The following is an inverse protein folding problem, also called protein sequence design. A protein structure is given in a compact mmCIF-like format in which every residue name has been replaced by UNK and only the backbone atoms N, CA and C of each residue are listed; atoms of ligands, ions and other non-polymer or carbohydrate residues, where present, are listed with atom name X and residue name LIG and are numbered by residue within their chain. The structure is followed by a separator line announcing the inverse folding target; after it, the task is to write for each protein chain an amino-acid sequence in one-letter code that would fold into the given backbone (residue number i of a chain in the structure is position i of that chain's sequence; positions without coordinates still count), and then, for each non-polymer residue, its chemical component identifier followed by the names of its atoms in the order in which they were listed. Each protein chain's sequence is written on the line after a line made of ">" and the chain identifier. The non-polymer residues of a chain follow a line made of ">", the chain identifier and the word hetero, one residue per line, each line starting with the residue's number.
data_IF_812954824920
#
_entry.id   IF_812954824920
#
_cell.length_a   1.000
_cell.length_b   1.000
_cell.length_c   1.000
_cell.angle_alpha   90.00
_cell.angle_beta   90.00
_cell.angle_gamma   90.00
#
_symmetry.space_group_name_H-M   'P 1'
#
loop_
_entity.id
_entity.type
_entity.pdbx_description
1 polymer ?
#
# COMPACT_ATOMS: atom_id res chain seq x y z
N UNK A 1 33.37 -29.71 -53.66
CA UNK A 1 34.29 -28.77 -52.56
C UNK A 1 34.33 -29.64 -51.19
N UNK A 2 35.95 -29.41 -50.96
CA UNK A 2 36.11 -30.37 -49.65
C UNK A 2 35.93 -29.66 -48.11
N UNK A 3 35.17 -29.89 -47.17
CA UNK A 3 34.68 -29.89 -46.71
C UNK A 3 36.10 -29.65 -45.38
N UNK A 4 36.84 -30.78 -45.51
CA UNK A 4 37.88 -30.49 -45.02
C UNK A 4 38.76 -28.97 -44.92
N UNK A 5 38.83 -28.47 -45.70
CA UNK A 5 40.22 -27.09 -46.24
C UNK A 5 39.10 -25.64 -45.42
N UNK A 6 37.13 -26.13 -45.52
CA UNK A 6 36.83 -25.11 -44.57
C UNK A 6 36.71 -24.59 -43.26
N UNK A 7 37.00 -26.43 -42.34
CA UNK A 7 37.24 -26.61 -41.23
C UNK A 7 38.17 -26.18 -40.47
N UNK A 8 39.49 -26.34 -41.47
CA UNK A 8 40.90 -25.54 -40.97
C UNK A 8 40.89 -23.92 -40.96
N UNK A 9 40.32 -23.63 -42.02
CA UNK A 9 39.82 -21.69 -41.84
C UNK A 9 39.40 -21.32 -40.38
N UNK A 10 38.64 -22.10 -39.68
CA UNK A 10 37.74 -21.72 -38.65
C UNK A 10 38.94 -21.50 -37.47
N UNK A 11 40.23 -21.92 -37.28
CA UNK A 11 41.04 -22.46 -36.13
C UNK A 11 41.87 -21.05 -36.11
N UNK A 12 41.83 -19.75 -35.20
CA UNK A 12 42.47 -18.43 -34.81
C UNK A 12 44.11 -18.72 -34.77
N UNK A 13 44.72 -19.76 -34.35
CA UNK A 13 45.75 -20.28 -33.91
C UNK A 13 46.71 -21.23 -35.45
N UNK A 14 47.59 -20.54 -35.67
CA UNK A 14 48.24 -20.77 -36.77
C UNK A 14 49.43 -21.89 -36.48
N UNK A 15 49.68 -22.30 -35.49
CA UNK A 15 50.72 -23.30 -35.20
C UNK A 15 49.78 -25.18 -35.18
N UNK A 16 48.07 -24.38 -34.97
CA UNK A 16 47.46 -25.47 -34.99
C UNK A 16 46.73 -26.48 -35.94
N UNK A 17 47.52 -25.01 -37.22
CA UNK A 17 46.96 -25.70 -38.56
C UNK A 17 47.49 -26.20 -39.13
N UNK A 18 48.97 -25.58 -38.66
CA UNK A 18 50.22 -26.64 -39.04
C UNK A 18 50.59 -27.88 -38.76
N UNK A 19 50.01 -28.24 -37.55
CA UNK A 19 49.97 -29.71 -37.18
C UNK A 19 48.76 -30.49 -37.61
N UNK A 20 47.88 -29.91 -37.86
CA UNK A 20 46.92 -31.04 -38.41
C UNK A 20 47.18 -31.27 -39.75
N UNK A 21 47.26 -30.18 -40.67
CA UNK A 21 47.58 -30.54 -42.09
C UNK A 21 48.84 -31.57 -42.47
N UNK A 22 50.28 -31.39 -40.92
CA UNK A 22 50.85 -32.55 -41.52
C UNK A 22 50.35 -33.93 -41.18
N UNK A 23 49.28 -34.21 -40.17
CA UNK A 23 48.90 -35.32 -39.99
C UNK A 23 47.53 -35.87 -40.85
N UNK A 24 46.69 -34.99 -41.50
CA UNK A 24 45.66 -35.14 -42.67
C UNK A 24 46.54 -35.76 -43.79
N UNK A 25 47.66 -35.02 -43.97
CA UNK A 25 48.41 -35.27 -45.58
C UNK A 25 49.48 -36.75 -45.16
N UNK A 26 49.85 -36.90 -44.29
CA UNK A 26 50.72 -38.57 -43.61
C UNK A 26 49.43 -39.81 -43.47
N UNK A 27 48.25 -39.59 -43.55
CA UNK A 27 47.51 -41.10 -43.83
C UNK A 27 48.04 -41.36 -45.29
N UNK A 28 48.18 -42.96 -45.83
CA UNK A 28 48.56 -43.53 -46.74
C UNK A 28 46.76 -44.16 -47.30
N UNK A 29 46.31 -43.70 -48.50
CA UNK A 29 45.46 -44.47 -49.04
C UNK A 29 45.73 -46.10 -48.97
N UNK A 30 44.53 -46.56 -48.08
CA UNK A 30 44.62 -48.18 -48.39
C UNK A 30 44.20 -48.74 -49.49
N UNK A 31 44.94 -49.35 -50.06
CA UNK A 31 44.76 -49.40 -51.78
C UNK A 31 45.56 -51.35 -51.40
N UNK A 32 44.65 -52.12 -51.65
CA UNK A 32 44.80 -53.08 -52.46
C UNK A 32 45.68 -54.68 -51.25
N UNK A 33 45.44 -55.85 -51.33
CA UNK A 33 45.43 -57.35 -51.55
C UNK A 33 47.50 -57.49 -51.25
N UNK A 34 47.43 -58.07 -50.56
CA UNK A 34 48.18 -59.46 -50.82
C UNK A 34 47.90 -60.83 -49.92
N UNK A 35 47.78 -62.04 -50.76
CA UNK A 35 47.72 -63.29 -49.76
C UNK A 35 48.89 -63.30 -49.24
N UNK A 36 48.49 -64.56 -48.17
CA UNK A 36 50.00 -65.52 -48.37
C UNK A 36 49.36 -66.62 -47.39
N UNK A 37 49.10 -67.92 -48.07
CA UNK A 37 49.35 -69.29 -47.47
C UNK A 37 50.20 -69.42 -46.90
N UNK A 38 50.57 -70.32 -45.66
CA UNK A 38 51.15 -71.57 -45.07
C UNK A 38 50.09 -72.72 -44.87
N UNK A 39 50.57 -73.76 -45.84
CA UNK A 39 50.68 -75.32 -46.10
C UNK A 39 51.06 -76.03 -44.51
N UNK A 40 50.33 -77.08 -44.36
CA UNK A 40 51.04 -77.90 -43.66
C UNK A 40 52.69 -78.96 -43.75
N UNK A 41 53.06 -78.84 -42.92
CA UNK A 41 54.41 -80.00 -42.98
C UNK A 41 54.38 -80.49 -42.34
N UNK A 42 54.11 -82.07 -42.20
CA UNK A 42 54.62 -82.81 -41.75
C UNK A 42 55.76 -83.34 -41.48
N UNK A 43 56.66 -83.54 -40.27
CA UNK A 43 57.71 -84.01 -40.32
C UNK A 43 58.14 -84.52 -39.42
N UNK A 44 58.30 -85.89 -38.87
CA UNK A 44 58.94 -86.18 -37.48
C UNK A 44 60.28 -87.01 -38.50
N UNK A 45 60.90 -87.89 -37.75
CA UNK A 45 61.84 -86.86 -36.45
C UNK A 45 63.10 -86.92 -36.77
N UNK A 46 63.91 -86.16 -36.42
CA UNK A 46 65.83 -86.42 -36.13
C UNK A 46 65.77 -86.14 -34.94
N UNK A 47 66.09 -87.23 -34.15
CA UNK A 47 66.15 -86.93 -32.89
C UNK A 47 67.86 -87.40 -32.51
N UNK A 48 68.89 -86.40 -32.13
CA UNK A 48 70.08 -86.82 -31.77
C UNK A 48 69.41 -86.48 -30.33
N UNK A 49 70.09 -87.61 -29.65
CA UNK A 49 69.82 -87.38 -28.10
C UNK A 49 70.25 -86.60 -27.22
N UNK A 50 69.43 -85.59 -27.11
CA UNK A 50 69.78 -84.94 -26.16
C UNK A 50 69.44 -85.13 -24.78
N UNK A 51 70.25 -85.00 -23.72
CA UNK A 51 70.33 -85.50 -22.61
C UNK A 51 69.26 -85.47 -21.63
N UNK A 52 68.46 -86.22 -21.14
CA UNK A 52 67.32 -86.49 -20.78
C UNK A 52 67.22 -85.50 -19.99
N UNK A 53 67.82 -85.06 -18.63
CA UNK A 53 67.73 -83.98 -18.01
C UNK A 53 67.44 -82.35 -18.42
N UNK A 54 67.68 -82.04 -19.58
CA UNK A 54 67.98 -80.78 -20.53
C UNK A 54 66.77 -80.64 -20.54
N UNK A 55 65.89 -81.35 -21.07
CA UNK A 55 64.23 -81.24 -21.57
C UNK A 55 63.19 -81.11 -20.07
N UNK A 56 63.98 -82.12 -19.29
CA UNK A 56 62.80 -82.02 -18.03
C UNK A 56 62.78 -80.75 -17.32
N UNK A 57 64.22 -80.19 -17.26
CA UNK A 57 64.49 -79.07 -16.68
C UNK A 57 63.82 -78.18 -17.36
N UNK A 58 63.40 -77.93 -18.86
CA UNK A 58 63.07 -76.58 -19.48
C UNK A 58 61.96 -76.72 -19.69
N UNK A 59 60.68 -78.12 -19.42
CA UNK A 59 59.58 -78.41 -19.00
C UNK A 59 59.30 -77.30 -17.87
N UNK A 60 60.07 -78.13 -17.40
CA UNK A 60 59.66 -77.45 -15.58
C UNK A 60 59.94 -75.67 -15.35
N UNK A 61 60.37 -75.24 -16.10
CA UNK A 61 60.71 -73.67 -16.35
C UNK A 61 60.11 -73.55 -17.14
N UNK A 62 59.13 -74.00 -18.26
CA UNK A 62 57.61 -73.77 -18.98
C UNK A 62 56.93 -73.49 -17.69
N UNK A 63 56.88 -74.76 -17.26
CA UNK A 63 55.36 -74.44 -16.58
C UNK A 63 55.08 -73.99 -15.32
N UNK A 64 56.23 -73.30 -14.59
CA UNK A 64 56.73 -72.41 -13.82
C UNK A 64 55.95 -71.23 -14.12
N UNK A 65 56.82 -70.90 -15.33
CA UNK A 65 56.57 -69.37 -15.99
C UNK A 65 54.96 -69.31 -16.35
N UNK A 66 54.13 -70.23 -17.24
CA UNK A 66 53.15 -70.72 -16.81
C UNK A 66 51.93 -69.86 -15.50
N UNK A 67 52.57 -70.97 -14.91
CA UNK A 67 51.94 -70.46 -13.03
C UNK A 67 52.37 -69.09 -12.86
N UNK A 68 53.45 -68.61 -13.06
CA UNK A 68 53.67 -66.93 -12.87
C UNK A 68 52.85 -66.30 -13.86
N UNK A 69 52.48 -66.83 -14.73
CA UNK A 69 51.86 -65.90 -16.00
C UNK A 69 50.04 -65.81 -15.26
N UNK A 70 49.68 -66.96 -14.66
CA UNK A 70 48.33 -66.83 -14.36
C UNK A 70 48.81 -66.43 -12.76
N UNK A 71 49.60 -66.24 -12.40
CA UNK A 71 49.42 -65.65 -10.95
C UNK A 71 49.14 -64.06 -11.12
N UNK A 72 49.89 -63.54 -12.03
CA UNK A 72 49.70 -62.06 -12.43
C UNK A 72 48.60 -61.91 -12.91
N UNK A 73 48.03 -62.22 -14.07
CA UNK A 73 46.43 -62.59 -14.42
C UNK A 73 45.63 -62.12 -13.73
N UNK A 74 45.71 -62.75 -12.12
CA UNK A 74 45.17 -63.10 -11.22
C UNK A 74 45.11 -61.65 -10.63
N UNK A 75 46.27 -61.26 -10.20
CA UNK A 75 46.81 -60.04 -9.38
C UNK A 75 46.23 -59.11 -10.56
N UNK A 76 46.40 -58.85 -11.55
CA UNK A 76 46.29 -57.89 -12.48
C UNK A 76 44.58 -57.61 -12.80
N UNK A 77 43.74 -59.16 -12.19
CA UNK A 77 42.48 -59.21 -12.40
C UNK A 77 41.78 -58.23 -10.77
N UNK A 78 42.76 -58.57 -9.86
CA UNK A 78 42.29 -57.96 -8.77
C UNK A 78 42.62 -56.54 -8.44
N UNK A 79 43.37 -56.24 -8.97
CA UNK A 79 44.09 -54.89 -9.11
C UNK A 79 43.14 -54.02 -9.92
N UNK A 80 42.40 -54.37 -11.13
CA UNK A 80 41.52 -53.70 -11.93
C UNK A 80 40.11 -53.61 -11.07
N UNK A 81 39.82 -54.76 -9.98
CA UNK A 81 38.86 -54.82 -9.42
C UNK A 81 38.80 -53.59 -8.49
N UNK A 82 40.54 -53.66 -7.86
CA UNK A 82 40.26 -52.58 -6.50
C UNK A 82 39.97 -51.02 -6.95
N UNK A 83 40.86 -50.43 -8.30
CA UNK A 83 40.93 -49.38 -9.03
C UNK A 83 39.13 -49.26 -9.30
N UNK A 84 38.51 -50.25 -9.75
CA UNK A 84 36.95 -50.32 -9.92
C UNK A 84 36.14 -49.59 -8.78
N UNK A 85 36.42 -50.35 -7.29
CA UNK A 85 35.87 -49.99 -6.39
C UNK A 85 36.20 -48.75 -5.84
N UNK A 86 37.67 -48.20 -6.05
CA UNK A 86 38.26 -46.75 -5.52
C UNK A 86 37.09 -46.05 -5.90
N UNK A 87 37.14 -45.74 -7.84
CA UNK A 87 36.33 -45.21 -8.31
C UNK A 87 35.04 -45.27 -8.25
N UNK A 88 34.75 -45.76 -7.61
CA UNK A 88 32.74 -45.85 -7.39
C UNK A 88 32.78 -45.20 -5.58
N UNK A 89 33.85 -45.13 -4.85
CA UNK A 89 34.17 -44.76 -3.52
C UNK A 89 34.77 -43.17 -3.29
N UNK A 90 35.34 -42.99 -4.68
CA UNK A 90 35.75 -41.34 -4.48
C UNK A 90 34.68 -40.66 -5.52
N UNK A 91 33.78 -40.87 -5.88
CA UNK A 91 32.33 -40.07 -6.41
C UNK A 91 32.78 -39.95 -8.04
N UNK A 92 33.47 -40.60 -8.20
CA UNK A 92 34.50 -40.44 -9.77
C UNK A 92 33.09 -41.03 -10.75
N UNK A 93 31.84 -41.30 -10.45
CA UNK A 93 30.65 -42.35 -10.75
C UNK A 93 30.48 -41.09 -11.83
N UNK A 94 30.96 -40.79 -13.29
CA UNK A 94 30.53 -39.84 -14.39
C UNK A 94 29.70 -39.08 -14.52
N UNK A 95 28.02 -39.97 -13.67
CA UNK A 95 26.66 -39.85 -13.24
C UNK A 95 26.89 -38.66 -12.44
N UNK A 96 27.59 -38.19 -11.28
CA UNK A 96 27.46 -37.89 -10.39
C UNK A 96 27.94 -36.06 -10.82
N UNK A 97 29.18 -36.27 -11.46
CA UNK A 97 29.31 -35.07 -11.85
C UNK A 97 28.52 -34.24 -12.94
N UNK A 98 27.82 -35.25 -13.68
CA UNK A 98 27.06 -33.99 -14.33
C UNK A 98 25.43 -33.91 -13.59
N UNK A 99 25.29 -34.36 -12.48
CA UNK A 99 23.88 -34.04 -11.88
C UNK A 99 24.12 -32.68 -11.00
N UNK A 100 25.30 -32.56 -10.69
CA UNK A 100 25.38 -31.43 -9.51
C UNK A 100 25.16 -29.89 -10.50
N UNK A 101 26.09 -29.82 -11.90
CA UNK A 101 25.76 -28.37 -12.46
C UNK A 101 24.25 -28.13 -12.81
N UNK A 102 23.78 -29.26 -13.56
CA UNK A 102 22.51 -28.84 -13.33
C UNK A 102 21.24 -28.68 -11.95
N UNK A 103 21.60 -28.87 -11.19
CA UNK A 103 21.04 -28.81 -9.84
C UNK A 103 21.26 -27.29 -9.51
N UNK A 104 22.75 -27.07 -9.77
CA UNK A 104 22.85 -25.58 -9.51
C UNK A 104 22.25 -24.46 -10.55
N UNK A 105 22.39 -24.89 -11.69
CA UNK A 105 21.12 -24.07 -12.86
C UNK A 105 20.16 -23.73 -12.38
N UNK A 106 19.39 -25.02 -11.83
CA UNK A 106 17.83 -24.76 -11.45
C UNK A 106 17.56 -23.97 -10.35
N UNK A 107 18.61 -23.78 -9.33
CA UNK A 107 18.65 -23.18 -7.75
C UNK A 107 19.09 -21.85 -8.46
N UNK A 108 19.88 -21.19 -9.20
CA UNK A 108 20.29 -20.12 -9.52
C UNK A 108 18.81 -19.28 -10.08
N UNK A 109 18.13 -20.01 -11.27
CA UNK A 109 17.20 -19.83 -11.73
C UNK A 109 16.11 -19.71 -11.27
N UNK A 110 15.74 -20.63 -9.94
CA UNK A 110 14.97 -20.09 -8.53
C UNK A 110 15.06 -19.12 -7.88
N UNK A 111 16.34 -18.60 -7.80
CA UNK A 111 16.69 -17.37 -7.04
C UNK A 111 16.68 -16.32 -7.76
N UNK A 112 16.85 -16.44 -9.27
CA UNK A 112 16.92 -14.99 -10.25
C UNK A 112 14.61 -14.85 -10.26
N UNK A 113 14.25 -16.04 -10.25
CA UNK A 113 12.40 -16.31 -10.56
C UNK A 113 11.94 -15.41 -9.09
N UNK A 114 12.67 -15.62 -7.87
CA UNK A 114 12.11 -15.28 -6.68
C UNK A 114 12.62 -14.06 -6.28
N UNK A 115 13.77 -13.51 -6.78
CA UNK A 115 14.45 -12.09 -7.20
C UNK A 115 13.16 -11.00 -7.77
N UNK A 116 12.93 -11.64 -8.82
CA UNK A 116 11.59 -10.85 -9.29
C UNK A 116 10.38 -10.67 -9.17
N UNK A 117 10.11 -11.97 -8.71
CA UNK A 117 8.71 -11.68 -7.46
C UNK A 117 8.93 -10.85 -6.42
N UNK A 118 10.33 -10.69 -5.51
CA UNK A 118 10.34 -9.96 -4.45
C UNK A 118 10.03 -8.70 -5.21
N UNK A 119 10.88 -7.84 -6.25
CA UNK A 119 11.25 -6.78 -7.01
C UNK A 119 9.87 -6.37 -7.72
N UNK A 120 8.92 -6.96 -7.86
CA UNK A 120 7.41 -6.98 -7.97
C UNK A 120 6.31 -6.51 -7.03
N UNK A 121 6.39 -7.65 -5.88
CA UNK A 121 5.95 -7.77 -4.67
C UNK A 121 6.71 -6.00 -3.95
N UNK A 122 7.83 -5.29 -4.03
CA UNK A 122 8.03 -4.11 -3.42
C UNK A 122 6.95 -3.15 -4.32
N UNK A 123 7.68 -2.93 -5.87
CA UNK A 123 6.94 -2.04 -6.76
C UNK A 123 5.09 -2.22 -5.66
N UNK A 124 4.45 -3.23 -5.58
CA UNK A 124 3.15 -3.32 -5.34
C UNK A 124 2.98 -2.81 -3.91
N UNK A 125 3.88 -3.08 -2.93
CA UNK A 125 4.13 -2.08 -1.40
C UNK A 125 4.27 -0.58 -1.60
N UNK A 126 4.90 -0.27 -2.57
CA UNK A 126 5.05 1.08 -2.56
C UNK A 126 4.19 1.74 -3.46
N UNK A 127 3.10 1.49 -4.14
CA UNK A 127 2.48 1.76 -4.93
C UNK A 127 0.77 1.96 -4.18
N UNK A 128 0.92 0.77 -3.57
CA UNK A 128 -0.21 0.73 -2.40
C UNK A 128 -0.06 1.88 -1.33
N UNK A 129 1.56 2.23 -0.98
CA UNK A 129 1.53 2.75 0.23
C UNK A 129 1.27 4.21 -0.39
N UNK A 130 1.96 4.30 -1.47
CA UNK A 130 1.36 5.79 -1.90
C UNK A 130 0.14 5.84 -2.36
N UNK A 131 -0.53 4.83 -2.19
CA UNK A 131 -2.23 5.07 -2.53
C UNK A 131 -2.94 5.27 -1.39
N UNK A 132 -2.31 4.83 -0.39
CA UNK A 132 -2.64 5.07 1.20
C UNK A 132 -2.52 6.21 1.41
N UNK A 133 -1.37 6.78 1.28
CA UNK A 133 -1.31 8.00 1.87
C UNK A 133 -1.95 9.59 1.08
N UNK A 134 -2.04 9.01 -0.26
CA UNK A 134 -3.27 10.21 -1.30
C UNK A 134 -4.66 9.97 -0.34
N UNK A 135 -5.29 8.69 0.09
CA UNK A 135 -6.61 8.73 0.34
C UNK A 135 -6.66 9.02 1.54
N UNK A 136 -5.24 8.95 2.35
CA UNK A 136 -5.62 9.48 4.10
C UNK A 136 -5.58 11.39 3.59
N UNK A 137 -4.41 11.83 2.99
CA UNK A 137 -4.40 13.18 2.99
C UNK A 137 -6.18 13.55 2.09
N UNK A 138 -6.70 13.23 1.34
CA UNK A 138 -8.22 13.49 0.95
C UNK A 138 -9.25 12.94 2.10
N UNK A 139 -8.82 12.17 2.89
CA UNK A 139 -9.42 12.43 3.60
C UNK A 139 -9.73 13.45 5.11
N UNK A 140 -8.41 13.62 5.03
CA UNK A 140 -8.29 14.78 5.94
C UNK A 140 -8.90 16.17 5.46
N UNK A 141 -8.65 16.19 4.08
CA UNK A 141 -9.23 17.86 3.25
C UNK A 141 -10.66 17.22 3.35
N UNK A 142 -11.65 16.38 3.19
CA UNK A 142 -12.74 16.54 3.37
C UNK A 142 -13.32 16.85 5.42
N UNK A 143 -12.24 16.26 5.59
CA UNK A 143 -12.50 16.38 7.26
C UNK A 143 -12.38 17.53 7.72
N UNK A 144 -11.25 18.38 7.08
CA UNK A 144 -11.22 20.07 7.39
C UNK A 144 -12.09 20.79 6.55
N UNK A 145 -13.17 19.93 5.45
CA UNK A 145 -13.95 20.71 4.66
C UNK A 145 -15.37 20.74 5.68
N UNK A 146 -15.41 19.70 6.43
CA UNK A 146 -16.50 19.33 7.18
C UNK A 146 -16.96 19.65 8.19
N UNK A 147 -15.49 20.27 9.07
CA UNK A 147 -15.35 21.25 10.12
C UNK A 147 -15.42 22.68 9.45
N UNK A 148 -15.35 22.78 8.55
CA UNK A 148 -15.48 24.11 8.01
C UNK A 148 -17.14 24.51 7.28
N UNK A 149 -17.83 23.63 7.11
CA UNK A 149 -19.00 23.78 6.82
C UNK A 149 -20.10 23.88 7.76
N UNK A 150 -19.69 22.72 9.20
CA UNK A 150 -20.25 22.95 10.16
C UNK A 150 -19.79 24.33 11.24
N UNK A 151 -18.60 24.99 11.47
CA UNK A 151 -18.29 26.17 12.22
C UNK A 151 -19.44 27.02 11.38
N UNK A 152 -19.28 27.36 10.08
CA UNK A 152 -20.15 28.79 8.85
C UNK A 152 -21.46 28.28 9.03
N UNK A 153 -21.91 27.21 8.90
CA UNK A 153 -23.30 27.04 8.70
C UNK A 153 -24.12 26.26 9.55
N UNK A 154 -23.45 26.10 11.00
CA UNK A 154 -24.36 25.61 12.10
C UNK A 154 -25.41 26.76 12.47
N UNK A 155 -24.93 28.08 12.99
CA UNK A 155 -26.33 28.66 13.07
C UNK A 155 -27.16 29.21 12.33
N UNK A 156 -26.94 28.97 10.96
CA UNK A 156 -28.04 28.64 9.88
C UNK A 156 -29.18 27.77 10.01
N UNK A 157 -28.22 26.33 10.12
CA UNK A 157 -29.29 25.24 10.41
C UNK A 157 -30.26 25.13 11.74
N UNK A 158 -29.75 25.74 12.72
CA UNK A 158 -30.01 25.84 14.07
C UNK A 158 -31.39 26.90 13.83
N UNK A 159 -31.29 28.04 13.07
CA UNK A 159 -31.99 28.82 12.69
C UNK A 159 -33.48 28.07 12.10
N UNK A 160 -33.07 27.22 11.89
CA UNK A 160 -34.19 26.27 10.25
C UNK A 160 -34.64 25.22 11.69
N UNK A 161 -33.86 24.89 12.42
CA UNK A 161 -34.53 23.74 13.05
C UNK A 161 -35.45 24.72 14.49
N UNK A 162 -34.80 24.88 15.08
CA UNK A 162 -35.97 26.31 15.76
C UNK A 162 -37.16 26.62 15.20
N UNK A 163 -37.16 27.35 14.19
CA UNK A 163 -38.11 27.26 13.43
C UNK A 163 -39.17 26.18 13.69
N UNK A 164 -38.52 25.34 12.67
CA UNK A 164 -39.55 23.86 12.74
C UNK A 164 -40.08 23.58 13.50
N UNK A 165 -39.21 23.76 15.00
CA UNK A 165 -39.73 22.64 15.90
C UNK A 165 -41.12 23.70 17.34
N UNK A 166 -41.09 25.00 17.01
CA UNK A 166 -41.92 26.20 17.14
C UNK A 166 -43.73 25.36 16.58
N UNK A 167 -44.25 25.71 17.77
CA UNK A 167 -46.19 25.25 17.01
C UNK A 167 -46.54 26.14 15.75
N UNK A 168 -47.53 25.59 15.43
CA UNK A 168 -48.38 25.66 14.38
C UNK A 168 -48.56 26.45 14.61
N UNK A 169 -49.55 27.23 15.94
CA UNK A 169 -50.17 28.51 16.25
C UNK A 169 -48.66 30.26 16.15
N UNK A 170 -47.65 29.69 16.44
CA UNK A 170 -46.23 30.15 16.49
C UNK A 170 -45.64 30.78 15.27
N UNK A 171 -45.94 29.56 14.23
CA UNK A 171 -45.09 29.91 13.02
C UNK A 171 -46.14 30.31 12.26
N UNK A 172 -47.58 30.23 12.24
CA UNK A 172 -48.60 31.22 11.27
C UNK A 172 -48.60 32.44 12.23
N UNK A 173 -48.73 33.12 13.51
CA UNK A 173 -48.39 34.40 14.26
C UNK A 173 -46.82 35.32 13.26
N UNK A 174 -45.80 34.35 12.77
CA UNK A 174 -44.39 34.70 12.72
C UNK A 174 -44.37 34.98 10.95
N UNK A 175 -45.25 34.71 10.41
CA UNK A 175 -45.41 34.10 8.69
C UNK A 175 -45.77 36.12 8.39
N UNK A 176 -45.63 37.11 9.12
CA UNK A 176 -46.12 38.49 8.53
C UNK A 176 -44.18 38.82 8.40
N UNK A 177 -43.65 38.06 9.00
CA UNK A 177 -42.22 38.47 9.11
C UNK A 177 -41.65 37.46 8.23
N UNK A 178 -41.72 36.25 8.39
CA UNK A 178 -40.82 35.11 7.34
C UNK A 178 -41.87 34.80 6.34
N UNK A 179 -41.84 35.23 5.31
CA UNK A 179 -42.65 35.23 3.83
C UNK A 179 -41.51 33.75 3.46
N UNK A 180 -40.56 33.25 3.14
CA UNK A 180 -40.07 32.05 3.05
C UNK A 180 -39.32 31.21 4.50
N UNK A 181 -39.77 30.23 4.20
CA UNK A 181 -39.05 29.19 5.47
C UNK A 181 -37.68 28.10 5.55
N UNK A 182 -37.24 28.41 4.04
CA UNK A 182 -35.90 27.88 3.41
C UNK A 182 -34.59 28.48 4.21
N UNK A 183 -33.69 27.83 4.66
CA UNK A 183 -32.44 28.39 5.53
C UNK A 183 -32.34 29.81 5.05
N UNK A 184 -32.29 30.14 3.78
CA UNK A 184 -32.18 31.10 3.16
C UNK A 184 -33.11 32.50 3.35
N UNK A 185 -34.45 31.77 2.77
CA UNK A 185 -35.55 32.52 3.50
C UNK A 185 -35.08 33.04 4.93
N UNK A 186 -34.98 32.67 5.64
CA UNK A 186 -35.18 33.10 7.27
C UNK A 186 -33.96 33.82 7.49
N UNK A 187 -32.85 33.29 6.77
CA UNK A 187 -31.59 34.36 7.54
C UNK A 187 -31.48 35.43 6.53
N UNK A 188 -32.48 35.74 5.22
CA UNK A 188 -32.85 36.58 4.50
C UNK A 188 -33.77 37.60 5.11
N UNK A 189 -34.86 37.02 5.66
CA UNK A 189 -35.82 37.14 6.10
C UNK A 189 -34.71 38.20 7.78
N UNK A 190 -34.38 37.23 8.41
CA UNK A 190 -33.68 38.14 9.96
C UNK A 190 -32.78 39.37 9.94
N UNK A 191 -32.09 39.46 8.62
CA UNK A 191 -31.15 40.21 8.13
C UNK A 191 -32.31 41.38 8.35
N UNK A 192 -33.36 41.71 7.86
CA UNK A 192 -34.20 42.82 7.32
C UNK A 192 -34.36 43.70 8.74
N UNK A 193 -34.08 45.07 9.16
CA UNK A 193 -33.97 45.91 9.97
C UNK A 193 -35.90 45.62 10.49
N UNK A 194 -37.07 45.74 9.97
CA UNK A 194 -38.07 46.00 10.07
C UNK A 194 -38.28 44.34 10.65
N UNK A 195 -38.08 43.21 10.03
CA UNK A 195 -38.39 41.93 10.42
C UNK A 195 -37.70 41.42 11.71
N UNK A 196 -36.71 41.82 11.89
CA UNK A 196 -36.03 41.79 13.74
C UNK A 196 -36.07 43.01 14.43
N UNK A 197 -36.53 43.65 13.93
CA UNK A 197 -37.74 44.25 14.79
C UNK A 197 -39.05 43.84 15.35
N UNK A 198 -39.61 43.53 14.57
CA UNK A 198 -40.85 42.98 14.28
C UNK A 198 -40.92 41.72 15.32
N UNK A 199 -40.01 40.99 15.10
CA UNK A 199 -39.71 39.44 15.86
C UNK A 199 -39.39 39.89 17.49
N UNK A 200 -38.56 40.98 17.62
CA UNK A 200 -38.33 41.63 19.12
C UNK A 200 -39.85 41.90 19.69
N UNK A 201 -40.35 42.75 19.12
CA UNK A 201 -41.86 42.98 19.07
C UNK A 201 -42.75 42.26 19.89
N UNK A 202 -42.51 40.61 18.82
CA UNK A 202 -43.39 40.06 19.19
C UNK A 202 -42.41 39.28 19.98
N UNK A 203 -42.10 38.41 20.40
CA UNK A 203 -41.12 37.93 21.39
C UNK A 203 -41.60 38.79 22.84
N UNK A 204 -41.48 40.16 23.01
CA UNK A 204 -42.34 40.92 23.76
C UNK A 204 -43.33 40.82 24.18
N UNK A 205 -44.20 40.42 23.39
CA UNK A 205 -45.28 40.51 23.48
C UNK A 205 -45.86 39.52 24.16
N UNK A 206 -45.46 38.22 23.53
CA UNK A 206 -45.36 36.83 23.89
C UNK A 206 -45.03 36.89 25.27
N UNK A 207 -43.57 37.50 25.90
CA UNK A 207 -43.32 37.29 27.26
C UNK A 207 -43.79 37.95 28.04
N UNK A 208 -44.56 39.44 27.94
CA UNK A 208 -45.82 40.08 28.69
C UNK A 208 -46.99 39.71 29.50
N UNK A 209 -47.81 39.20 28.03
CA UNK A 209 -48.78 38.60 27.41
C UNK A 209 -49.52 37.11 27.62
N UNK A 210 -47.93 36.37 27.27
CA UNK A 210 -48.69 35.07 26.85
C UNK A 210 -48.13 33.75 27.49
N UNK A 211 -48.91 32.75 27.87
CA UNK A 211 -48.10 31.50 27.70
C UNK A 211 -47.65 30.59 27.05
N UNK A 212 -46.94 31.45 25.89
CA UNK A 212 -46.48 30.94 25.03
C UNK A 212 -45.49 29.81 24.76
N UNK A 213 -45.39 28.63 24.89
CA UNK A 213 -44.90 27.35 25.32
C UNK A 213 -43.48 27.87 24.33
N UNK A 214 -43.38 28.39 23.19
CA UNK A 214 -42.19 28.45 22.72
C UNK A 214 -41.32 29.52 22.80
N UNK A 215 -41.59 30.76 23.66
CA UNK A 215 -41.39 32.03 23.99
C UNK A 215 -39.84 31.88 24.01
N UNK A 216 -39.07 30.70 24.66
CA UNK A 216 -37.53 30.31 24.69
C UNK A 216 -37.20 30.30 23.68
N UNK A 217 -37.74 29.50 22.31
CA UNK A 217 -37.34 29.27 21.02
C UNK A 217 -36.89 30.46 20.63
N UNK A 218 -38.30 31.31 20.67
CA UNK A 218 -38.54 32.52 19.66
C UNK A 218 -37.67 33.79 20.32
N UNK A 219 -36.94 34.07 21.68
CA UNK A 219 -35.85 34.52 22.16
C UNK A 219 -34.57 33.74 21.54
N UNK A 220 -34.01 32.52 21.52
CA UNK A 220 -33.38 32.19 20.92
C UNK A 220 -32.82 32.27 19.23
N UNK A 221 -34.28 32.05 18.66
CA UNK A 221 -34.69 32.21 17.29
C UNK A 221 -33.86 33.65 16.40
N UNK A 222 -34.18 34.86 17.79
CA UNK A 222 -34.11 36.18 17.67
C UNK A 222 -32.53 36.60 17.81
N UNK A 223 -32.04 36.06 18.94
CA UNK A 223 -30.35 36.25 19.10
C UNK A 223 -29.56 35.52 17.86
N UNK A 224 -29.93 34.82 17.58
CA UNK A 224 -28.87 33.84 16.39
C UNK A 224 -29.17 34.54 15.14
N UNK A 225 -30.75 35.12 14.66
CA UNK A 225 -30.98 35.96 13.51
C UNK A 225 -30.20 37.34 13.70
N UNK A 226 -30.14 37.81 15.13
CA UNK A 226 -29.59 38.90 15.32
C UNK A 226 -28.02 39.09 15.20
N UNK A 227 -27.59 38.02 15.27
CA UNK A 227 -26.30 37.70 14.87
C UNK A 227 -25.79 37.99 13.45
N UNK A 228 -26.56 37.57 12.74
CA UNK A 228 -26.86 37.98 11.27
C UNK A 228 -26.72 38.81 10.79
N UNK A 229 -27.78 39.77 11.29
CA UNK A 229 -28.10 41.20 11.65
C UNK A 229 -27.18 41.88 11.90
N UNK A 230 -26.49 41.73 12.89
CA UNK A 230 -25.30 42.78 12.93
C UNK A 230 -23.95 42.65 11.90
N UNK A 231 -24.12 41.63 11.55
CA UNK A 231 -23.03 41.38 9.83
C UNK A 231 -23.30 42.59 9.19
N UNK A 232 -24.49 42.50 8.79
CA UNK A 232 -24.85 43.64 7.55
C UNK A 232 -24.89 45.00 8.17
N UNK A 233 -25.10 45.11 9.94
CA UNK A 233 -25.48 46.46 10.06
C UNK A 233 -24.58 46.62 11.60
N UNK A 234 -23.07 46.47 11.32
CA UNK A 234 -22.56 46.65 12.83
C UNK A 234 -22.43 47.58 13.65
N UNK A 235 -23.62 48.77 13.55
CA UNK A 235 -23.37 49.63 14.29
C UNK A 235 -24.21 49.48 15.78
N UNK A 236 -25.28 48.19 15.52
CA UNK A 236 -26.57 47.67 16.61
C UNK A 236 -25.57 46.38 17.72
N UNK A 237 -25.67 46.09 18.30
CA UNK A 237 -25.60 45.20 19.44
C UNK A 237 -26.49 44.95 20.71
N UNK A 238 -26.42 43.76 20.87
CA UNK A 238 -27.32 43.52 22.13
C UNK A 238 -26.97 44.30 22.66
N UNK A 239 -28.05 45.08 24.32
CA UNK A 239 -28.01 45.57 25.06
C UNK A 239 -27.23 44.60 26.19
N UNK A 240 -26.23 45.04 26.91
CA UNK A 240 -25.29 44.65 28.04
C UNK A 240 -26.11 44.60 29.31
N UNK A 241 -27.12 43.94 29.66
CA UNK A 241 -27.89 43.89 31.14
C UNK A 241 -26.99 42.43 31.48
N UNK A 242 -27.07 42.32 32.73
CA UNK A 242 -27.05 41.62 33.79
C UNK A 242 -27.41 41.01 34.99
N UNK A 243 -27.79 39.99 35.51
CA UNK A 243 -29.25 40.24 36.47
C UNK A 243 -27.78 40.21 38.01
N UNK A 244 -28.75 41.36 38.84
CA UNK A 244 -27.84 42.44 40.14
C UNK A 244 -27.83 43.67 39.17
N UNK A 245 -27.76 44.11 38.01
CA UNK A 245 -28.10 45.42 37.17
C UNK A 245 -28.49 45.98 37.70
N UNK A 246 -28.76 47.59 38.26
CA UNK A 246 -29.98 48.42 38.82
C UNK A 246 -30.96 48.36 37.41
N UNK A 247 -32.39 48.19 38.12
CA UNK A 247 -33.45 48.66 37.14
C UNK A 247 -33.22 50.17 36.41
N UNK A 248 -33.41 50.49 35.02
CA UNK A 248 -33.26 51.83 35.02
C UNK A 248 -34.40 52.06 33.56
N UNK A 249 -35.69 53.02 33.75
CA UNK A 249 -36.96 52.91 33.17
C UNK A 249 -36.17 53.53 31.56
N UNK A 250 -35.54 54.10 31.50
CA UNK A 250 -34.75 54.43 29.86
C UNK A 250 -34.19 53.73 29.25
N UNK A 251 -33.40 52.39 30.06
CA UNK A 251 -33.08 51.65 29.79
C UNK A 251 -33.36 49.89 29.13
N UNK A 252 -34.64 49.66 30.51
CA UNK A 252 -35.40 48.12 30.83
C UNK A 252 -36.95 48.53 30.87
N UNK A 253 -37.37 47.41 29.97
CA UNK A 253 -38.97 46.99 30.79
C UNK A 253 -39.09 46.61 31.52
N UNK A 254 -40.24 46.82 32.10
CA UNK A 254 -40.40 46.01 33.34
C UNK A 254 -41.34 44.91 32.80
N UNK A 255 -41.16 43.82 33.39
CA UNK A 255 -41.95 42.42 33.23
C UNK A 255 -43.33 42.89 34.38
N UNK A 256 -44.55 42.54 33.80
CA UNK A 256 -45.72 42.61 34.87
C UNK A 256 -46.06 42.12 36.33
N UNK A 257 -44.66 40.47 36.45
CA UNK A 257 -44.79 40.35 37.18
C UNK A 257 -44.21 40.72 38.16
N UNK A 258 -43.37 41.40 38.43
CA UNK A 258 -42.06 42.85 38.87
C UNK A 258 -43.39 43.51 40.39
N UNK A 259 -42.96 43.26 41.43
CA UNK A 259 -43.56 43.50 42.28
C UNK A 259 -43.36 45.25 42.72
N UNK A 260 -42.05 44.92 42.40
CA UNK A 260 -41.89 46.51 42.97
C UNK A 260 -41.19 47.37 41.67
N UNK A 261 -41.33 49.08 42.47
CA UNK A 261 -40.83 49.43 40.68
C UNK A 261 -39.47 50.38 40.46
N UNK A 262 -38.66 49.68 41.60
CA UNK A 262 -37.37 50.02 41.66
C UNK A 262 -36.74 48.95 42.13
N UNK A 263 -35.45 48.44 41.75
CA UNK A 263 -34.56 47.96 42.62
C UNK A 263 -33.63 47.01 41.47
N UNK A 264 -32.83 45.75 41.96
CA UNK A 264 -32.17 45.12 41.03
C UNK A 264 -32.72 44.02 40.19
N UNK A 265 -32.12 43.75 38.61
CA UNK A 265 -32.38 42.68 38.31
C UNK A 265 -32.09 41.52 38.48
N UNK A 266 -33.68 40.88 38.72
CA UNK A 266 -33.62 39.35 39.26
C UNK A 266 -33.35 38.86 38.12
N UNK A 267 -34.30 39.10 37.22
CA UNK A 267 -34.32 37.69 35.92
C UNK A 267 -34.20 38.77 34.82
N UNK A 268 -33.63 38.06 33.60
CA UNK A 268 -33.87 38.90 32.03
C UNK A 268 -34.56 38.07 31.01
N UNK A 269 -35.84 38.55 30.84
CA UNK A 269 -36.83 38.25 29.72
C UNK A 269 -36.54 37.68 28.79
N UNK A 270 -36.35 38.72 28.11
CA UNK A 270 -35.95 38.87 26.27
C UNK A 270 -34.52 39.97 26.47
N UNK A 271 -33.59 39.88 25.91
CA UNK A 271 -32.72 40.92 25.43
C UNK A 271 -32.57 42.31 24.25
N UNK A 272 -32.49 43.28 24.88
CA UNK A 272 -32.97 44.44 23.83
C UNK A 272 -31.31 44.61 22.97
N UNK A 273 -31.42 45.57 22.32
CA UNK A 273 -30.53 46.58 21.28
C UNK A 273 -30.57 47.53 21.60
N UNK A 274 -29.08 48.25 21.00
CA UNK A 274 -28.73 49.80 21.19
C UNK A 274 -27.98 49.89 19.94
N UNK A 275 -27.85 50.83 19.39
CA UNK A 275 -27.09 51.65 18.35
C UNK A 275 -25.83 51.93 18.95
N UNK A 276 -24.83 51.13 18.77
CA UNK A 276 -23.20 51.65 19.43
C UNK A 276 -22.97 53.08 19.06
N UNK A 277 -23.17 53.27 17.44
CA UNK A 277 -22.53 54.71 17.40
C UNK A 277 -23.42 55.68 17.78
N UNK A 278 -24.71 56.33 18.54
CA UNK A 278 -25.66 56.70 19.39
C UNK A 278 -25.77 56.77 20.34
N UNK A 279 -25.51 55.21 21.12
CA UNK A 279 -25.94 54.90 22.50
C UNK A 279 -27.08 55.05 22.75
N UNK A 280 -28.03 55.27 21.68
CA UNK A 280 -29.76 55.12 21.63
C UNK A 280 -30.11 53.82 21.71
N UNK A 281 -30.75 53.48 23.03
CA UNK A 281 -31.47 52.18 22.74
C UNK A 281 -32.54 52.47 22.03
N UNK A 282 -32.73 51.19 21.03
CA UNK A 282 -33.40 50.63 20.19
C UNK A 282 -34.75 49.83 20.67
N UNK A 283 -34.35 49.03 21.28
CA UNK A 283 -35.32 47.79 22.30
C UNK A 283 -35.11 47.74 23.51
N UNK A 284 -35.61 48.59 24.88
CA UNK A 284 -35.19 48.25 25.85
C UNK A 284 -35.67 46.90 25.92
N UNK A 285 -34.71 46.22 26.88
CA UNK A 285 -34.41 44.76 27.48
C UNK A 285 -35.77 44.46 28.43
N UNK A 286 -36.33 43.47 28.37
CA UNK A 286 -37.45 43.31 29.29
C UNK A 286 -36.67 42.06 30.45
N UNK A 287 -37.27 43.08 31.79
CA UNK A 287 -36.40 42.21 33.20
C UNK A 287 -37.61 42.13 33.92
N UNK A 288 -37.39 41.54 34.84
CA UNK A 288 -38.08 41.30 36.10
C UNK A 288 -37.35 41.85 37.31
N UNK A 289 -37.81 42.27 38.40
CA UNK A 289 -37.48 43.40 39.45
C UNK A 289 -37.69 42.15 40.39
#
# INVERSE_FOLDING_TARGET
>A
MDLKKQLLKLLDDDQIQTKLCSIINSMPAATNQESLSVTSCNCSPNIEPLDSQEFDAMQAQLNESHLRIEQLSSENQQLNQLIEKIKQLLGFSQDANLSLPDSIGQLQQQLKAKQAEIDKLNQLVDDQKTQLQQRQQDSSKRDEKLVWYQTHFEDDLNILSLYQELSEQTRTSLNGIFKDTSVEGLVACGIQEKNISNLWDYAKSEAVNGTNPDLEKINRLFELLFKRFILAYPMFALQAVKVGDIFDTQLHIKHNSSVNTSGSISIIRLIGYVNTKTQKVIKPSLVVI
#
